data_IF_306652273173
#
_entry.id   IF_306652273173
#
_cell.length_a   1.000
_cell.length_b   1.000
_cell.length_c   1.000
_cell.angle_alpha   90.00
_cell.angle_beta   90.00
_cell.angle_gamma   90.00
#
_symmetry.space_group_name_H-M   'P 1'
#
loop_
_entity.id
_entity.type
_entity.pdbx_description
1 polymer ?
#
# COMPACT_ATOMS: atom_id res chain seq x y z
N UNK A 1 -2.11 -10.60 -17.97
CA UNK A 1 -2.81 -10.60 -19.49
C UNK A 1 -4.28 -10.31 -18.86
N UNK A 2 -5.45 -9.55 -19.07
CA UNK A 2 -6.67 -8.85 -18.66
C UNK A 2 -6.41 -8.32 -17.42
N UNK A 3 -8.21 -8.25 -17.17
CA UNK A 3 -8.26 -7.52 -15.47
C UNK A 3 -7.30 -7.98 -14.41
N UNK A 4 -6.59 -9.11 -14.25
CA UNK A 4 -6.23 -10.19 -13.14
C UNK A 4 -5.17 -9.85 -13.68
N UNK A 5 -4.05 -9.92 -14.68
CA UNK A 5 -2.71 -9.90 -15.22
C UNK A 5 -2.07 -11.00 -15.15
N UNK A 6 -3.14 -11.89 -15.16
CA UNK A 6 -2.30 -13.51 -14.83
C UNK A 6 -1.24 -13.65 -16.09
N UNK A 7 0.21 -14.68 -16.25
CA UNK A 7 0.54 -15.28 -17.19
C UNK A 7 -0.62 -16.60 -17.60
N UNK A 8 -0.18 -16.58 -18.91
CA UNK A 8 -1.16 -17.88 -19.53
C UNK A 8 -0.88 -18.89 -18.34
N UNK A 9 0.57 -19.67 -17.93
CA UNK A 9 0.19 -20.57 -16.77
C UNK A 9 -0.82 -20.35 -15.86
N UNK A 10 -0.88 -19.20 -14.82
CA UNK A 10 -1.47 -19.11 -13.85
C UNK A 10 -3.15 -19.04 -14.41
N UNK A 11 -3.21 -18.64 -15.65
CA UNK A 11 -4.55 -18.47 -15.95
C UNK A 11 -5.05 -20.15 -16.47
N UNK A 12 -4.21 -21.04 -16.66
CA UNK A 12 -4.86 -22.21 -17.17
C UNK A 12 -5.05 -23.07 -15.67
N UNK A 13 -4.27 -22.46 -14.43
CA UNK A 13 -4.53 -23.46 -12.94
C UNK A 13 -5.69 -22.68 -12.06
N UNK A 14 -5.68 -21.33 -12.53
CA UNK A 14 -6.45 -20.54 -11.70
C UNK A 14 -7.53 -20.09 -12.21
N UNK A 15 -8.04 -20.11 -13.83
CA UNK A 15 -8.86 -19.37 -14.07
C UNK A 15 -10.44 -20.03 -14.04
N UNK A 16 -11.53 -19.33 -13.83
CA UNK A 16 -12.95 -19.68 -13.06
C UNK A 16 -14.16 -19.31 -14.28
N UNK A 17 -14.82 -19.80 -14.62
CA UNK A 17 -15.82 -19.32 -15.35
C UNK A 17 -17.41 -18.99 -14.23
N UNK A 18 -17.05 -18.00 -13.63
CA UNK A 18 -18.30 -17.48 -12.69
C UNK A 18 -19.46 -17.47 -13.00
N UNK A 19 -19.98 -17.08 -14.25
CA UNK A 19 -20.83 -17.10 -14.83
C UNK A 19 -22.09 -17.78 -15.86
N UNK A 20 -20.78 -19.02 -15.84
CA UNK A 20 -21.53 -20.39 -16.24
C UNK A 20 -21.97 -20.17 -17.97
N UNK A 21 -20.78 -18.97 -18.56
CA UNK A 21 -21.44 -19.14 -20.39
C UNK A 21 -20.16 -20.25 -20.87
N UNK A 22 -19.84 -20.98 -19.95
CA UNK A 22 -18.51 -21.97 -20.56
C UNK A 22 -17.00 -20.74 -21.15
N UNK A 23 -16.65 -19.71 -20.83
CA UNK A 23 -15.34 -19.12 -20.70
C UNK A 23 -15.17 -18.89 -19.54
N UNK A 24 -13.83 -18.88 -19.71
CA UNK A 24 -12.99 -17.52 -18.08
C UNK A 24 -12.57 -16.63 -18.72
N UNK A 25 -13.88 -15.39 -18.94
CA UNK A 25 -13.23 -14.57 -19.53
C UNK A 25 -12.98 -13.49 -18.91
N UNK A 26 -11.45 -13.38 -18.35
CA UNK A 26 -10.44 -12.68 -17.58
C UNK A 26 -10.51 -11.10 -18.04
N UNK A 27 -10.59 -10.96 -19.33
CA UNK A 27 -10.40 -9.43 -20.23
C UNK A 27 -11.57 -8.61 -19.94
N UNK A 28 -13.02 -9.29 -20.25
CA UNK A 28 -13.99 -8.73 -19.88
C UNK A 28 -15.26 -8.89 -19.17
N UNK A 29 -15.43 -9.87 -18.54
CA UNK A 29 -15.96 -10.39 -17.51
C UNK A 29 -15.41 -9.99 -16.28
N UNK A 30 -16.15 -9.00 -15.37
CA UNK A 30 -15.69 -8.57 -13.88
C UNK A 30 -15.99 -10.04 -13.22
N UNK A 31 -17.26 -11.00 -13.27
CA UNK A 31 -17.08 -11.95 -12.12
C UNK A 31 -16.01 -12.80 -12.38
N UNK A 32 -15.73 -13.20 -13.76
CA UNK A 32 -14.31 -14.50 -14.10
C UNK A 32 -13.18 -13.82 -13.45
N UNK A 33 -12.96 -12.41 -13.81
CA UNK A 33 -11.59 -11.67 -12.97
C UNK A 33 -11.54 -11.59 -12.00
N UNK A 34 -12.66 -11.49 -10.68
CA UNK A 34 -12.88 -11.65 -9.43
C UNK A 34 -13.12 -13.08 -8.56
N UNK A 35 -13.59 -13.69 -9.44
CA UNK A 35 -13.36 -15.36 -9.22
C UNK A 35 -12.17 -16.19 -9.23
N UNK A 36 -11.35 -15.63 -10.46
CA UNK A 36 -10.18 -16.51 -10.85
C UNK A 36 -9.05 -15.65 -9.82
N UNK A 37 -9.19 -13.87 -9.52
CA UNK A 37 -8.50 -13.84 -8.33
C UNK A 37 -8.46 -14.58 -6.79
N UNK A 38 -9.68 -14.76 -6.59
CA UNK A 38 -9.70 -15.40 -5.71
C UNK A 38 -9.76 -16.59 -5.75
N UNK A 39 -9.41 -17.27 -6.44
CA UNK A 39 -9.21 -19.26 -6.87
C UNK A 39 -7.94 -18.77 -6.66
N UNK A 40 -7.09 -18.03 -7.18
CA UNK A 40 -5.99 -18.01 -6.51
C UNK A 40 -5.25 -18.33 -5.09
N UNK A 41 -6.05 -17.20 -4.65
CA UNK A 41 -5.73 -16.52 -2.85
C UNK A 41 -6.37 -18.41 -2.33
N UNK A 42 -7.43 -18.79 -2.55
CA UNK A 42 -8.06 -19.80 -2.17
C UNK A 42 -7.08 -20.83 -2.24
N UNK A 43 -6.66 -21.28 -3.58
CA UNK A 43 -5.47 -22.49 -3.70
C UNK A 43 -4.29 -21.81 -3.31
N UNK A 44 -3.73 -21.09 -2.90
CA UNK A 44 -2.72 -20.80 -2.04
C UNK A 44 -2.71 -20.93 -0.46
N UNK A 45 -3.23 -20.85 -0.25
CA UNK A 45 -4.09 -21.17 1.06
C UNK A 45 -4.51 -19.85 2.03
N UNK A 46 -5.38 -18.80 1.48
CA UNK A 46 -5.62 -18.17 2.06
C UNK A 46 -6.71 -18.14 3.09
N UNK A 47 -6.43 -17.47 4.50
CA UNK A 47 -8.02 -17.78 5.73
C UNK A 47 -8.87 -17.33 5.23
N UNK A 48 -9.80 -17.26 5.26
CA UNK A 48 -10.88 -16.11 5.42
C UNK A 48 -11.19 -15.83 6.70
N UNK A 49 -11.39 -14.68 7.28
CA UNK A 49 -11.73 -13.78 8.31
C UNK A 49 -10.34 -13.71 8.72
N UNK A 50 -9.60 -14.18 8.42
CA UNK A 50 -7.89 -13.70 8.42
C UNK A 50 -7.20 -12.36 8.30
N UNK A 51 -6.83 -11.26 9.07
CA UNK A 51 -5.75 -10.51 8.97
C UNK A 51 -4.24 -10.73 7.38
N UNK A 52 -4.21 -9.99 7.25
CA UNK A 52 -3.24 -10.19 6.36
C UNK A 52 -1.53 -9.62 7.08
N UNK A 53 -2.21 -8.78 7.83
CA UNK A 53 -0.95 -8.66 9.19
C UNK A 53 -1.60 -7.80 10.12
N UNK A 54 -0.65 -7.13 10.98
CA UNK A 54 -0.71 -6.03 12.02
C UNK A 54 0.08 -5.07 11.91
N UNK A 55 -0.06 -3.76 11.71
CA UNK A 55 0.75 -2.70 11.93
C UNK A 55 0.79 -2.56 13.74
N UNK A 56 2.50 -2.66 14.29
CA UNK A 56 2.72 -2.60 15.58
C UNK A 56 3.68 -1.69 16.10
N UNK A 57 3.41 -1.10 17.32
CA UNK A 57 4.31 -0.44 17.93
C UNK A 57 5.47 -1.30 18.45
N UNK A 58 6.60 -1.10 18.44
CA UNK A 58 7.85 -1.94 18.81
C UNK A 58 8.49 -1.32 20.48
N UNK A 59 8.44 -2.06 21.32
CA UNK A 59 9.35 -1.87 22.67
C UNK A 59 11.03 -1.58 22.39
N UNK A 60 11.16 -1.00 23.28
CA UNK A 60 12.67 -0.37 22.94
C UNK A 60 13.84 -2.05 22.93
N UNK A 61 14.77 -1.67 22.65
CA UNK A 61 15.76 -2.45 21.94
C UNK A 61 15.43 -3.48 21.00
N UNK A 62 17.09 -4.67 20.81
CA UNK A 62 16.33 -5.00 19.65
C UNK A 62 15.68 -6.34 19.94
N UNK A 63 15.08 -6.96 18.86
CA UNK A 63 14.13 -7.86 18.56
C UNK A 63 14.39 -8.84 17.54
N UNK A 64 13.81 -10.13 18.00
CA UNK A 64 15.00 -11.25 17.52
C UNK A 64 14.44 -10.98 15.98
N UNK A 65 14.83 -11.90 15.21
CA UNK A 65 14.54 -12.21 14.09
C UNK A 65 13.69 -13.53 13.62
N UNK A 66 13.35 -13.71 12.29
CA UNK A 66 12.34 -14.96 12.04
C UNK A 66 10.74 -14.72 12.68
N UNK A 67 10.46 -15.89 11.89
CA UNK A 67 8.67 -16.39 12.85
C UNK A 67 8.32 -16.72 14.29
N UNK A 68 7.39 -16.19 15.14
CA UNK A 68 6.93 -16.34 16.20
C UNK A 68 5.53 -15.99 16.18
N UNK A 69 5.04 -17.09 17.09
CA UNK A 69 3.25 -16.45 17.29
C UNK A 69 3.48 -15.33 17.75
N UNK A 70 2.13 -14.67 17.91
CA UNK A 70 1.50 -13.22 18.16
C UNK A 70 1.97 -13.42 19.63
N UNK A 71 1.36 -14.45 20.47
CA UNK A 71 1.46 -14.58 21.98
C UNK A 71 3.07 -14.33 22.15
N UNK A 72 4.18 -14.87 21.56
CA UNK A 72 5.43 -14.39 21.99
C UNK A 72 5.87 -13.45 21.58
N UNK A 73 5.58 -12.97 20.33
CA UNK A 73 5.63 -11.67 19.80
C UNK A 73 4.86 -10.21 21.05
N UNK A 74 4.00 -10.75 21.43
CA UNK A 74 3.47 -10.09 22.98
C UNK A 74 4.14 -9.95 24.02
N UNK A 75 4.60 -11.31 23.98
CA UNK A 75 5.50 -11.66 25.53
C UNK A 75 6.14 -10.80 25.34
N UNK A 76 7.54 -10.45 24.03
CA UNK A 76 8.57 -9.81 23.47
C UNK A 76 8.40 -7.85 23.85
N UNK A 77 6.73 -7.59 24.53
CA UNK A 77 6.37 -6.52 24.41
C UNK A 77 5.93 -5.21 23.00
N UNK A 78 5.62 -6.11 22.18
CA UNK A 78 5.01 -6.17 20.55
C UNK A 78 3.51 -5.97 21.03
N UNK A 79 3.17 -4.78 20.93
CA UNK A 79 1.55 -4.29 20.87
C UNK A 79 1.18 -4.19 19.08
N UNK A 80 -0.64 -4.22 19.27
CA UNK A 80 -0.43 -3.71 17.74
C UNK A 80 -0.78 -1.85 18.24
N UNK A 81 -0.27 -1.64 17.22
CA UNK A 81 -0.41 -0.06 17.37
C UNK A 81 -1.83 0.95 17.71
N UNK A 82 -3.21 0.22 17.26
CA UNK A 82 -4.05 1.27 17.23
C UNK A 82 -5.05 0.56 19.08
N UNK A 83 -3.95 0.15 19.64
CA UNK A 83 -3.81 -0.19 21.00
C UNK A 83 -5.14 -1.77 21.25
N UNK A 84 -5.37 -2.49 20.24
CA UNK A 84 -6.39 -3.68 20.39
C UNK A 84 -5.76 -4.64 20.90
N UNK A 85 -6.14 -5.49 21.21
CA UNK A 85 -5.13 -7.29 21.34
C UNK A 85 -4.77 -7.37 19.86
N UNK A 86 -4.54 -8.80 19.64
CA UNK A 86 -4.35 -9.40 19.40
C UNK A 86 -5.22 -10.15 18.84
N UNK A 87 -5.82 -10.86 17.64
CA UNK A 87 -6.91 -12.10 17.49
C UNK A 87 -5.95 -13.32 16.85
N UNK A 88 -6.27 -14.47 17.08
CA UNK A 88 -5.53 -15.55 17.10
C UNK A 88 -4.05 -15.41 17.56
N UNK A 89 -3.79 -15.35 18.97
CA UNK A 89 -2.85 -15.60 19.56
C UNK A 89 -1.54 -16.93 18.77
N UNK A 90 -2.15 -17.84 18.72
CA UNK A 90 -1.49 -19.03 18.18
C UNK A 90 -0.45 -19.02 16.67
N UNK A 91 -1.52 -18.10 15.97
CA UNK A 91 -0.98 -17.56 14.49
C UNK A 91 0.46 -17.18 14.70
N UNK A 92 1.27 -17.87 13.45
CA UNK A 92 2.72 -17.28 13.05
C UNK A 92 2.87 -15.71 12.66
N UNK A 93 3.77 -15.36 12.41
CA UNK A 93 4.07 -13.50 12.32
C UNK A 93 5.89 -13.19 12.10
N UNK A 94 6.10 -12.72 11.34
CA UNK A 94 6.66 -12.14 10.76
C UNK A 94 6.91 -10.81 10.97
N UNK A 95 7.81 -9.75 11.67
CA UNK A 95 8.52 -9.00 11.98
C UNK A 95 8.87 -8.16 10.93
N UNK A 96 8.58 -7.22 10.22
CA UNK A 96 8.54 -6.37 8.89
C UNK A 96 8.74 -4.51 9.16
N UNK A 97 9.94 -3.99 9.38
CA UNK A 97 10.23 -2.67 9.27
C UNK A 97 10.35 -2.00 8.30
N UNK A 98 9.51 -1.72 7.20
CA UNK A 98 9.61 -0.92 5.87
C UNK A 98 10.24 0.04 6.14
N UNK A 99 10.25 1.02 6.56
CA UNK A 99 10.87 2.20 7.00
C UNK A 99 11.66 2.37 8.22
N UNK A 100 11.94 1.28 8.89
CA UNK A 100 13.22 0.93 9.88
C UNK A 100 12.01 1.49 11.02
N UNK A 101 12.80 1.68 12.50
CA UNK A 101 11.90 1.90 13.51
C UNK A 101 10.85 2.97 13.54
N UNK A 102 11.13 4.06 13.22
CA UNK A 102 10.79 5.30 12.77
C UNK A 102 9.70 5.59 12.21
N UNK A 103 9.34 4.66 11.06
CA UNK A 103 7.91 4.74 10.19
C UNK A 103 7.40 3.43 10.76
N UNK A 104 6.63 2.90 9.96
CA UNK A 104 5.70 2.12 10.08
C UNK A 104 5.89 0.78 10.71
N UNK A 105 5.70 0.11 11.67
CA UNK A 105 6.20 -1.38 11.61
C UNK A 105 5.00 -2.86 11.93
N UNK A 106 5.02 -4.01 10.83
CA UNK A 106 4.28 -4.66 10.90
C UNK A 106 4.46 -6.22 11.42
N UNK A 107 3.17 -6.85 11.78
CA UNK A 107 3.55 -8.16 12.08
C UNK A 107 2.94 -8.72 10.61
N UNK A 108 3.56 -9.56 10.34
CA UNK A 108 3.22 -10.35 8.76
C UNK A 108 2.88 -11.41 8.69
N UNK A 109 1.39 -11.66 8.84
CA UNK A 109 0.57 -13.15 9.04
C UNK A 109 0.57 -14.36 7.62
N UNK A 110 0.09 -15.18 7.82
CA UNK A 110 0.41 -16.28 6.57
C UNK A 110 -0.46 -15.66 5.47
N UNK A 111 -1.67 -14.72 5.10
CA UNK A 111 -2.48 -14.51 4.76
C UNK A 111 -1.47 -12.81 3.98
N UNK A 112 -0.27 -12.96 4.58
CA UNK A 112 0.17 -11.30 3.45
C UNK A 112 0.98 -13.02 2.56
N UNK A 113 1.68 -13.71 2.92
CA UNK A 113 2.32 -14.38 2.35
C UNK A 113 1.44 -15.11 1.15
N UNK A 114 0.37 -15.41 1.42
CA UNK A 114 -0.37 -15.28 0.32
C UNK A 114 -0.86 -14.62 -0.40
N UNK A 115 -0.90 -13.09 -0.44
CA UNK A 115 -0.79 -12.72 -1.40
C UNK A 115 0.43 -12.43 -2.49
N UNK A 116 1.62 -12.57 -1.57
CA UNK A 116 2.52 -12.60 -2.51
C UNK A 116 3.09 -14.06 -3.43
N UNK A 117 1.75 -14.59 -3.65
CA UNK A 117 1.62 -15.76 -4.50
C UNK A 117 0.97 -15.08 -5.72
N UNK A 118 0.62 -14.05 -5.52
CA UNK A 118 0.30 -13.28 -6.64
C UNK A 118 1.37 -12.44 -7.31
N UNK A 119 1.89 -11.92 -6.39
CA UNK A 119 3.65 -11.14 -7.24
C UNK A 119 4.40 -11.08 -5.83
N UNK A 120 5.46 -11.91 -6.09
CA UNK A 120 6.69 -11.48 -4.52
C UNK A 120 7.55 -10.92 -4.64
N UNK A 121 6.71 -9.43 -3.98
CA UNK A 121 7.33 -8.64 -3.23
C UNK A 121 6.60 -8.05 -2.12
N UNK A 122 7.16 -7.67 -1.03
CA UNK A 122 6.92 -7.48 0.05
C UNK A 122 6.07 -6.09 0.13
N UNK A 123 6.62 -5.27 -0.84
CA UNK A 123 6.17 -3.58 -1.47
C UNK A 123 4.56 -3.93 -1.54
N UNK A 124 4.87 -4.75 -2.37
CA UNK A 124 3.46 -4.92 -3.61
C UNK A 124 2.28 -5.48 -2.56
N UNK A 125 2.68 -6.22 -1.87
CA UNK A 125 1.51 -7.03 -0.62
C UNK A 125 1.36 -6.51 0.03
N UNK A 126 1.87 -5.76 0.53
CA UNK A 126 1.72 -4.53 1.49
C UNK A 126 0.90 -3.64 1.16
N UNK A 127 1.17 -3.00 -0.03
CA UNK A 127 0.22 -2.17 -0.80
C UNK A 127 -1.30 -2.70 -0.61
N UNK A 128 -1.65 -4.19 -1.50
CA UNK A 128 -2.46 -4.74 -1.01
C UNK A 128 -3.21 -4.79 0.30
N UNK A 129 -2.47 -4.92 1.07
CA UNK A 129 -3.15 -5.20 2.25
C UNK A 129 -3.61 -4.32 2.75
N UNK A 130 -2.84 -3.01 2.86
CA UNK A 130 -3.38 -1.44 3.60
C UNK A 130 -4.58 -1.20 2.20
N UNK A 131 -4.48 -1.86 0.95
CA UNK A 131 -5.79 -0.90 0.16
C UNK A 131 -7.00 -1.55 0.66
N UNK A 132 -6.97 -2.65 0.89
CA UNK A 132 -7.76 -3.82 1.67
C UNK A 132 -8.67 -3.06 2.94
N UNK A 133 -7.92 -2.70 3.72
CA UNK A 133 -8.23 -2.27 5.05
C UNK A 133 -8.68 -1.07 4.48
N UNK A 134 -8.39 0.21 3.90
CA UNK A 134 -9.05 1.10 3.07
C UNK A 134 -10.46 0.85 2.96
N UNK A 135 -10.63 0.00 1.97
CA UNK A 135 -11.67 -0.68 1.15
C UNK A 135 -12.85 -1.27 2.30
N UNK A 136 -12.26 -1.54 2.79
CA UNK A 136 -12.79 -2.51 4.64
C UNK A 136 -13.20 -0.98 5.03
N UNK A 137 -13.10 0.53 4.87
CA UNK A 137 -13.36 1.41 6.10
C UNK A 137 -12.19 1.32 7.16
N UNK A 138 -11.53 1.08 7.22
CA UNK A 138 -10.16 1.23 8.27
C UNK A 138 -9.46 2.85 8.43
N UNK A 139 -8.54 3.11 9.06
CA UNK A 139 -8.27 4.16 9.92
C UNK A 139 -7.16 4.86 9.22
N UNK A 140 -6.31 3.92 8.38
CA UNK A 140 -5.07 4.12 7.56
C UNK A 140 -4.06 3.45 8.81
N UNK A 141 -2.90 4.36 8.66
CA UNK A 141 -2.00 3.52 9.40
C UNK A 141 -1.79 4.68 10.54
N UNK A 142 -1.29 4.11 11.93
CA UNK A 142 -1.39 4.69 13.19
C UNK A 142 0.01 5.91 13.27
N UNK A 143 1.38 4.81 12.57
CA UNK A 143 2.43 5.92 12.32
C UNK A 143 2.53 5.91 10.92
N UNK A 144 2.30 7.49 10.04
CA UNK A 144 2.68 7.56 9.11
C UNK A 144 4.31 7.06 8.67
N UNK A 145 4.72 7.22 7.13
CA UNK A 145 6.02 7.07 7.11
C UNK A 145 6.82 7.64 7.11
N UNK A 146 8.10 8.23 7.04
CA UNK A 146 9.32 8.56 7.36
C UNK A 146 9.45 9.65 6.10
N UNK A 147 8.66 10.97 5.86
CA UNK A 147 9.04 11.69 4.61
C UNK A 147 10.01 12.86 5.18
N UNK A 148 10.98 13.40 3.50
CA UNK A 148 11.85 14.40 4.16
C UNK A 148 10.87 15.48 3.94
N UNK A 149 9.61 15.70 3.34
CA UNK A 149 8.99 16.35 3.10
C UNK A 149 7.85 16.69 3.98
N UNK A 150 7.03 17.80 4.33
CA UNK A 150 5.81 17.50 4.77
C UNK A 150 4.41 17.16 3.80
N UNK A 151 3.95 15.58 4.01
CA UNK A 151 2.90 15.57 2.73
C UNK A 151 1.55 16.44 2.83
N UNK A 152 1.24 16.55 1.72
CA UNK A 152 -0.15 17.21 0.89
C UNK A 152 -1.35 16.45 1.78
N UNK A 153 -2.56 17.19 1.82
CA UNK A 153 -3.51 16.75 1.64
C UNK A 153 -4.16 16.13 0.26
N UNK A 154 -5.19 15.40 0.43
CA UNK A 154 -5.75 15.04 -1.66
C UNK A 154 -6.56 16.76 -1.56
N UNK A 155 -6.95 17.71 -1.46
CA UNK A 155 -7.09 19.24 -1.59
C UNK A 155 -5.89 19.99 -2.15
N UNK A 156 -5.25 19.58 -1.27
CA UNK A 156 -3.38 20.22 -1.60
C UNK A 156 -2.76 19.71 -2.95
N UNK A 157 -3.01 18.98 -3.11
CA UNK A 157 -2.23 18.53 -4.10
C UNK A 157 -2.91 18.60 -5.58
N UNK A 158 -4.55 19.09 -5.18
CA UNK A 158 -5.08 19.67 -6.55
C UNK A 158 -4.86 20.85 -6.90
N UNK A 159 -5.02 21.73 -5.24
CA UNK A 159 -3.96 23.21 -5.02
C UNK A 159 -2.91 23.24 -5.88
N UNK A 160 -1.68 22.61 -5.38
CA UNK A 160 -0.32 22.34 -5.64
C UNK A 160 -0.52 22.17 -7.80
N UNK A 161 -1.27 21.33 -8.23
CA UNK A 161 -0.68 21.10 -9.58
C UNK A 161 -1.91 22.41 -10.05
N UNK A 162 -2.71 22.93 -9.57
CA UNK A 162 -3.52 23.83 -10.39
C UNK A 162 -2.48 25.18 -9.83
N UNK A 163 -1.82 25.49 -9.62
CA UNK A 163 -0.63 26.70 -9.21
C UNK A 163 0.03 26.44 -10.09
N UNK A 164 0.76 25.02 -10.05
CA UNK A 164 2.02 24.63 -11.10
C UNK A 164 1.37 25.45 -12.01
N UNK A 165 0.58 24.80 -12.57
CA UNK A 165 -0.24 25.35 -14.16
C UNK A 165 -0.39 26.90 -14.58
N UNK A 166 -0.62 27.57 -13.09
CA UNK A 166 -0.76 29.35 -13.26
C UNK A 166 0.99 29.58 -13.31
N UNK A 167 1.95 29.16 -13.08
CA UNK A 167 3.05 29.45 -13.26
C UNK A 167 3.66 28.77 -14.66
N UNK A 168 2.95 28.30 -15.61
CA UNK A 168 3.04 27.58 -16.94
C UNK A 168 3.88 26.30 -17.22
N UNK A 169 3.83 25.63 -15.96
CA UNK A 169 4.93 24.39 -15.41
C UNK A 169 4.00 23.18 -15.64
N UNK A 170 2.87 23.14 -15.41
CA UNK A 170 2.04 22.26 -15.41
C UNK A 170 0.56 22.02 -16.62
N UNK A 171 0.19 21.21 -17.16
CA UNK A 171 -0.77 21.15 -18.44
C UNK A 171 -1.73 19.80 -18.14
N UNK A 172 -1.31 18.72 -16.99
CA UNK A 172 -2.34 18.10 -16.60
C UNK A 172 -3.70 18.33 -16.45
N UNK A 173 -4.48 17.16 -15.40
CA UNK A 173 -5.32 17.23 -15.04
C UNK A 173 -5.03 17.67 -13.35
N UNK A 174 -5.85 18.57 -12.44
CA UNK A 174 -6.03 18.52 -11.48
C UNK A 174 -6.73 17.47 -10.45
N UNK A 175 -6.43 16.44 -10.46
CA UNK A 175 -6.69 15.02 -9.58
C UNK A 175 -6.28 15.01 -8.48
N UNK A 176 -5.41 15.30 -8.22
CA UNK A 176 -3.98 15.25 -6.98
C UNK A 176 -3.25 14.13 -6.98
N UNK A 177 -3.58 13.09 -8.27
CA UNK A 177 -2.89 12.06 -8.28
C UNK A 177 -0.78 12.87 -8.86
N UNK A 178 0.07 12.71 -8.07
CA UNK A 178 1.43 12.88 -8.36
C UNK A 178 1.87 11.75 -9.22
N UNK A 179 1.75 12.14 -10.08
CA UNK A 179 2.37 11.36 -11.89
C UNK A 179 3.64 12.38 -11.64
N UNK A 180 4.34 11.69 -12.87
CA UNK A 180 5.57 12.08 -13.34
C UNK A 180 5.34 13.59 -14.27
N UNK A 181 4.35 14.12 -15.05
CA UNK A 181 4.06 15.00 -15.44
C UNK A 181 4.71 16.30 -14.14
N UNK A 182 3.56 15.88 -12.90
CA UNK A 182 3.18 16.57 -11.85
C UNK A 182 4.96 16.68 -11.14
N UNK A 183 5.49 15.90 -11.02
CA UNK A 183 7.01 15.76 -10.57
C UNK A 183 8.00 16.51 -11.30
N UNK A 184 7.70 16.56 -12.65
CA UNK A 184 8.84 17.35 -13.27
C UNK A 184 7.98 18.94 -13.27
N UNK A 185 6.88 19.58 -13.12
CA UNK A 185 6.46 20.92 -12.65
C UNK A 185 6.89 21.15 -11.45
N UNK A 186 6.45 20.09 -10.52
CA UNK A 186 7.46 20.42 -9.02
C UNK A 186 9.26 20.67 -9.14
N UNK A 187 9.86 20.26 -9.78
CA UNK A 187 11.56 20.30 -9.75
C UNK A 187 11.67 21.41 -11.03
N UNK A 188 10.78 21.93 -11.57
CA UNK A 188 10.95 23.15 -12.39
C UNK A 188 10.91 24.34 -11.95
N UNK A 189 9.68 24.06 -10.85
CA UNK A 189 9.00 25.25 -9.66
C UNK A 189 10.32 25.59 -8.86
N UNK A 190 10.57 24.63 -8.43
CA UNK A 190 12.09 24.46 -7.28
C UNK A 190 13.25 24.98 -8.06
N UNK A 191 13.46 24.40 -8.99
CA UNK A 191 14.65 24.70 -9.87
C UNK A 191 14.61 26.73 -9.60
N UNK A 192 13.42 26.92 -10.48
CA UNK A 192 13.14 28.65 -10.69
C UNK A 192 13.22 29.42 -9.25
N UNK A 193 12.75 28.40 -8.08
CA UNK A 193 12.99 29.54 -6.89
C UNK A 193 13.98 29.27 -5.63
N UNK A 194 14.79 28.47 -6.18
CA UNK A 194 16.05 28.24 -5.88
C UNK A 194 16.11 27.23 -4.65
N UNK A 195 14.81 26.32 -4.54
CA UNK A 195 14.82 25.01 -3.74
C UNK A 195 15.74 24.10 -4.29
N UNK A 196 15.72 22.65 -3.62
CA UNK A 196 16.34 21.63 -3.88
C UNK A 196 15.25 20.77 -4.46
N UNK A 197 15.98 20.30 -6.08
CA UNK A 197 15.00 19.70 -7.07
C UNK A 197 14.78 17.94 -6.38
N UNK A 198 14.06 18.09 -5.37
CA UNK A 198 13.25 16.32 -5.30
C UNK A 198 12.41 15.91 -5.87
N UNK A 199 11.68 17.05 -6.74
CA UNK A 199 10.41 16.81 -6.75
C UNK A 199 8.94 16.46 -5.80
N UNK A 200 9.42 16.57 -4.87
CA UNK A 200 8.38 16.42 -3.93
C UNK A 200 7.69 17.02 -3.57
N UNK A 201 6.01 16.65 -4.08
CA UNK A 201 4.77 17.14 -3.35
C UNK A 201 4.43 17.83 -1.94
N UNK A 202 5.40 19.17 -1.26
CA UNK A 202 5.27 19.33 -0.54
C UNK A 202 4.56 20.14 -0.13
N UNK A 203 4.21 20.42 1.17
CA UNK A 203 3.44 21.65 2.07
C UNK A 203 4.64 22.60 1.87
N UNK A 204 5.95 22.42 1.83
CA UNK A 204 6.99 23.65 1.68
C UNK A 204 6.74 24.33 0.50
N UNK A 205 6.73 23.28 -0.94
CA UNK A 205 6.48 23.77 -2.24
C UNK A 205 5.14 24.73 -2.17
N UNK A 206 4.38 23.67 -1.71
CA UNK A 206 2.82 24.83 -1.82
C UNK A 206 2.72 26.16 -1.36
N UNK A 207 3.19 26.41 0.27
CA UNK A 207 3.50 27.76 0.85
C UNK A 207 4.46 28.57 -0.24
N UNK A 208 5.48 28.24 -0.76
CA UNK A 208 6.33 29.10 -1.91
C UNK A 208 5.41 29.86 -3.49
N UNK A 209 4.52 28.82 -3.43
CA UNK A 209 3.26 29.02 -4.63
C UNK A 209 2.11 29.24 -4.15
N UNK A 210 2.05 29.78 -2.71
CA UNK A 210 0.77 30.65 -2.08
C UNK A 210 1.26 31.84 -1.93
N UNK A 211 2.48 32.61 -2.03
CA UNK A 211 2.81 33.49 -1.65
C UNK A 211 2.86 34.34 -3.03
N UNK A 212 2.57 33.75 -4.49
CA UNK A 212 2.71 34.56 -5.43
C UNK A 212 1.78 34.53 -6.17
#
# INVERSE_FOLDING_TARGET
MGQTQFIPTSYQHYAVDMDGNGKRDIWNSIPDALATSANLLKKNGWQAGKTWGYEVTLPAGKLPGGSKTLAQWQALGVVRANGKPFKNLPDKATLKVPDGRGGPAFLMIRNFSVIKAYNNADKYALAVGLLADEIAGGNGLVQDWQRPFTKLSFEERQELQKRLSQHGLYDGKFDGKIGDGSKTAIMAYQAKVGLTQDGYPSLEVLKWLRQK
#
